data_IF_304336258843
#
_entry.id   IF_304336258843
#
_cell.length_a   1.000
_cell.length_b   1.000
_cell.length_c   1.000
_cell.angle_alpha   90.00
_cell.angle_beta   90.00
_cell.angle_gamma   90.00
#
_symmetry.space_group_name_H-M   'P 1'
#
loop_
_entity.id
_entity.type
_entity.pdbx_description
1 polymer ?
#
# COMPACT_ATOMS: atom_id res chain seq x y z
N UNK A 1 -86.59 29.38 5.39
CA UNK A 1 -87.68 29.05 3.91
C UNK A 1 -86.52 28.19 2.70
N UNK A 2 -86.86 27.46 2.26
CA UNK A 2 -86.35 25.97 1.69
C UNK A 2 -85.71 26.23 0.30
N UNK A 3 -84.86 25.05 -0.19
CA UNK A 3 -84.88 24.58 -1.49
C UNK A 3 -83.27 25.70 -2.10
N UNK A 4 -82.80 24.34 -2.89
CA UNK A 4 -81.94 23.60 -3.43
C UNK A 4 -80.85 23.44 -4.79
N UNK A 5 -80.77 22.29 -4.58
CA UNK A 5 -79.56 21.54 -5.92
C UNK A 5 -78.52 21.53 -5.72
N UNK A 6 -77.72 20.64 -5.78
CA UNK A 6 -76.81 19.73 -6.43
C UNK A 6 -76.85 20.12 -7.86
N UNK A 7 -75.59 19.70 -8.89
CA UNK A 7 -74.12 18.85 -8.30
C UNK A 7 -73.01 19.14 -8.98
N UNK A 8 -71.66 18.48 -9.34
CA UNK A 8 -70.85 18.17 -10.07
C UNK A 8 -69.91 18.90 -10.50
N UNK A 9 -68.56 18.24 -10.53
CA UNK A 9 -67.46 18.29 -11.80
C UNK A 9 -66.68 18.99 -12.03
N UNK A 10 -65.14 18.67 -11.30
CA UNK A 10 -64.13 17.70 -12.12
C UNK A 10 -62.59 18.50 -11.40
N UNK A 11 -61.95 17.27 -11.05
CA UNK A 11 -60.78 16.79 -11.89
C UNK A 11 -59.60 16.99 -11.88
N UNK A 12 -58.70 16.27 -10.70
CA UNK A 12 -57.69 15.22 -10.91
C UNK A 12 -56.52 15.95 -12.39
N UNK A 13 -55.59 16.25 -11.38
CA UNK A 13 -54.12 16.02 -11.96
C UNK A 13 -53.34 15.70 -10.92
N UNK A 14 -53.19 14.48 -10.78
CA UNK A 14 -51.87 14.22 -9.63
C UNK A 14 -51.47 12.43 -10.49
N UNK A 15 -50.33 11.87 -9.91
CA UNK A 15 -50.16 10.77 -10.36
C UNK A 15 -49.62 9.93 -11.66
N UNK A 16 -49.00 10.15 -12.19
CA UNK A 16 -47.99 9.39 -12.97
C UNK A 16 -46.63 9.60 -13.26
N UNK A 17 -45.84 9.53 -12.24
CA UNK A 17 -44.63 8.90 -12.57
C UNK A 17 -44.35 8.50 -11.70
N UNK A 18 -44.43 6.98 -11.19
CA UNK A 18 -43.93 5.74 -10.56
C UNK A 18 -43.68 4.74 -11.24
N UNK A 19 -43.39 3.86 -12.39
CA UNK A 19 -43.43 2.83 -12.74
C UNK A 19 -42.41 2.29 -13.95
N UNK A 20 -40.93 2.66 -13.84
CA UNK A 20 -39.72 2.50 -14.83
C UNK A 20 -38.67 2.22 -14.22
N UNK A 21 -38.63 3.09 -12.49
CA UNK A 21 -37.14 2.50 -11.51
C UNK A 21 -36.75 0.87 -11.52
N UNK A 22 -38.06 -0.21 -11.96
CA UNK A 22 -37.78 -1.20 -10.90
C UNK A 22 -37.20 -2.04 -12.13
N UNK A 23 -36.65 -1.80 -13.65
CA UNK A 23 -36.06 -2.39 -13.93
C UNK A 23 -34.81 -2.92 -14.25
N UNK A 24 -33.70 -1.44 -13.61
CA UNK A 24 -32.86 -0.91 -13.86
C UNK A 24 -31.79 -2.43 -12.69
N UNK A 25 -32.71 -1.90 -10.95
CA UNK A 25 -31.87 -2.66 -9.94
C UNK A 25 -31.86 -4.17 -10.71
N UNK A 26 -32.75 -4.97 -11.19
CA UNK A 26 -32.33 -6.29 -11.50
C UNK A 26 -31.04 -6.70 -12.60
N UNK A 27 -30.65 -6.24 -13.30
CA UNK A 27 -29.53 -6.38 -14.35
C UNK A 27 -28.68 -6.17 -13.49
N UNK A 28 -28.19 -4.97 -12.58
CA UNK A 28 -27.16 -4.60 -12.17
C UNK A 28 -26.67 -5.98 -10.99
N UNK A 29 -27.72 -6.70 -10.38
CA UNK A 29 -27.65 -7.86 -9.61
C UNK A 29 -27.31 -8.58 -10.28
N UNK A 30 -27.37 -8.59 -11.40
CA UNK A 30 -26.90 -10.39 -12.12
C UNK A 30 -25.39 -9.83 -12.05
N UNK A 31 -25.22 -8.63 -12.96
CA UNK A 31 -23.68 -8.68 -13.48
C UNK A 31 -22.53 -8.94 -12.43
N UNK A 32 -22.61 -8.22 -11.20
CA UNK A 32 -22.14 -8.07 -10.05
C UNK A 32 -22.06 -9.63 -9.78
N UNK A 33 -23.12 -10.38 -9.68
CA UNK A 33 -22.98 -12.01 -8.95
C UNK A 33 -22.01 -12.83 -10.00
N UNK A 34 -22.25 -12.38 -11.68
CA UNK A 34 -21.53 -12.74 -12.35
C UNK A 34 -20.25 -12.77 -12.02
N UNK A 35 -19.78 -11.42 -11.97
CA UNK A 35 -18.31 -10.62 -12.11
C UNK A 35 -18.03 -11.47 -10.48
N UNK A 36 -18.33 -11.78 -9.58
CA UNK A 36 -17.75 -12.41 -8.22
C UNK A 36 -17.49 -14.07 -8.28
N UNK A 37 -18.73 -13.96 -8.70
CA UNK A 37 -18.30 -15.77 -9.24
C UNK A 37 -16.53 -15.83 -10.66
N UNK A 38 -17.11 -15.38 -11.56
CA UNK A 38 -15.83 -15.16 -12.03
C UNK A 38 -14.41 -15.05 -11.80
N UNK A 39 -14.29 -13.63 -10.45
CA UNK A 39 -13.28 -13.68 -9.65
C UNK A 39 -13.08 -14.46 -8.58
N UNK A 40 -14.13 -14.91 -8.14
CA UNK A 40 -13.62 -16.53 -7.03
C UNK A 40 -13.14 -17.86 -8.01
N UNK A 41 -14.14 -18.04 -9.04
CA UNK A 41 -13.04 -19.28 -9.70
C UNK A 41 -11.69 -19.17 -10.20
N UNK A 42 -11.50 -18.04 -10.66
CA UNK A 42 -10.26 -17.13 -10.94
C UNK A 42 -9.15 -16.95 -10.28
N UNK A 43 -9.53 -16.69 -9.17
CA UNK A 43 -8.58 -16.46 -7.92
C UNK A 43 -8.73 -17.46 -6.87
N UNK A 44 -9.27 -18.55 -6.92
CA UNK A 44 -9.42 -19.22 -5.24
C UNK A 44 -7.83 -20.47 -5.38
N UNK A 45 -6.79 -19.41 -5.68
CA UNK A 45 -6.01 -20.56 -5.35
C UNK A 45 -4.28 -19.41 -4.71
N UNK A 46 -3.19 -20.38 -4.35
CA UNK A 46 -2.04 -19.91 -3.83
C UNK A 46 -1.01 -19.44 -4.89
N UNK A 47 -0.66 -18.53 -5.71
CA UNK A 47 0.49 -19.08 -6.46
C UNK A 47 1.75 -19.86 -6.37
N UNK A 48 2.26 -19.58 -5.61
CA UNK A 48 3.31 -19.85 -4.67
C UNK A 48 3.11 -21.73 -4.30
N UNK A 49 1.79 -22.13 -4.12
CA UNK A 49 1.36 -23.72 -3.88
C UNK A 49 0.96 -24.41 -5.13
N UNK A 50 1.04 -23.89 -6.91
CA UNK A 50 1.47 -24.61 -7.82
C UNK A 50 2.30 -24.91 -8.22
N UNK A 51 2.39 -25.49 -9.04
CA UNK A 51 3.42 -26.40 -10.18
C UNK A 51 3.33 -25.81 -11.57
N UNK A 52 4.69 -25.52 -12.02
CA UNK A 52 4.53 -25.04 -13.58
C UNK A 52 3.71 -25.05 -14.40
N UNK A 53 3.06 -26.26 -14.44
CA UNK A 53 2.17 -26.26 -15.83
C UNK A 53 0.72 -25.35 -14.72
N UNK A 54 0.39 -26.07 -14.02
CA UNK A 54 -0.83 -25.34 -14.09
C UNK A 54 -0.66 -23.86 -13.60
N UNK A 55 0.16 -23.08 -12.94
CA UNK A 55 0.70 -21.45 -13.51
C UNK A 55 0.47 -21.39 -14.57
N UNK A 56 1.27 -21.92 -15.72
CA UNK A 56 1.02 -21.24 -17.03
C UNK A 56 -0.55 -21.72 -16.80
N UNK A 57 -1.06 -22.51 -17.03
CA UNK A 57 -2.37 -22.74 -17.32
C UNK A 57 -3.53 -21.22 -16.65
N UNK A 58 -3.23 -21.46 -15.31
CA UNK A 58 -4.00 -20.36 -14.70
C UNK A 58 -3.27 -18.88 -15.44
N UNK A 59 -2.28 -18.80 -15.64
CA UNK A 59 -1.61 -17.30 -15.92
C UNK A 59 -2.72 -16.93 -17.76
N UNK A 60 -2.89 -18.01 -18.49
CA UNK A 60 -3.63 -17.82 -19.55
C UNK A 60 -5.17 -17.34 -19.31
N UNK A 61 -5.21 -17.78 -17.97
CA UNK A 61 -6.67 -17.32 -17.57
C UNK A 61 -7.26 -16.45 -17.16
N UNK A 62 -5.98 -15.97 -16.60
CA UNK A 62 -5.81 -14.66 -15.75
C UNK A 62 -5.82 -13.44 -17.10
N UNK A 63 -5.13 -13.96 -18.14
CA UNK A 63 -4.46 -13.07 -19.21
C UNK A 63 -5.67 -12.54 -19.83
N UNK A 64 -6.52 -13.82 -20.36
CA UNK A 64 -8.31 -13.70 -21.04
C UNK A 64 -9.12 -12.69 -20.10
N UNK A 65 -8.87 -12.95 -18.69
CA UNK A 65 -9.95 -12.06 -17.57
C UNK A 65 -9.42 -10.44 -17.94
N UNK A 66 -7.83 -10.49 -17.95
CA UNK A 66 -7.40 -8.79 -17.92
C UNK A 66 -7.75 -8.52 -18.85
N UNK A 67 -7.76 -8.95 -20.59
CA UNK A 67 -7.70 -8.60 -21.51
C UNK A 67 -9.63 -8.27 -21.97
N UNK A 68 -10.28 -9.17 -21.34
CA UNK A 68 -11.84 -8.56 -21.28
C UNK A 68 -12.26 -6.80 -20.49
N UNK A 69 -11.75 -7.58 -19.42
CA UNK A 69 -11.89 -5.84 -18.73
C UNK A 69 -11.31 -4.69 -18.90
N UNK A 70 -9.92 -4.93 -19.59
CA UNK A 70 -9.41 -3.16 -20.26
C UNK A 70 -10.26 -3.30 -21.77
N UNK A 71 -11.14 -4.54 -22.33
CA UNK A 71 -11.55 -4.26 -23.57
C UNK A 71 -12.90 -2.72 -23.37
N UNK A 72 -13.55 -3.24 -21.85
CA UNK A 72 -14.79 -2.09 -22.18
C UNK A 72 -14.77 -1.91 -20.25
N UNK A 73 -13.89 -0.69 -19.83
CA UNK A 73 -13.83 -0.14 -18.79
C UNK A 73 -14.55 0.29 -17.88
N UNK A 74 -15.29 1.07 -18.67
CA UNK A 74 -16.51 1.88 -18.39
C UNK A 74 -17.36 0.81 -17.45
N UNK A 75 -17.93 -0.65 -18.22
CA UNK A 75 -18.69 -1.83 -17.14
C UNK A 75 -17.58 -2.22 -16.05
N UNK A 76 -16.89 -2.97 -16.49
CA UNK A 76 -15.47 -3.39 -15.67
C UNK A 76 -14.94 -2.81 -14.42
N UNK A 77 -14.71 -1.30 -14.32
CA UNK A 77 -14.34 -0.41 -13.05
C UNK A 77 -14.94 -0.19 -11.80
N UNK A 78 -16.60 -0.32 -12.22
CA UNK A 78 -17.58 -0.25 -10.84
C UNK A 78 -17.62 -1.69 -10.11
N UNK A 79 -17.79 -3.08 -11.11
CA UNK A 79 -17.30 -3.94 -10.45
C UNK A 79 -16.13 -4.55 -9.72
N UNK A 80 -14.96 -4.06 -10.70
CA UNK A 80 -13.76 -4.08 -10.23
C UNK A 80 -13.62 -3.68 -8.82
N UNK A 81 -13.85 -2.54 -8.60
CA UNK A 81 -14.03 -1.45 -7.12
C UNK A 81 -14.33 -1.88 -6.51
N UNK A 82 -15.64 -2.74 -6.51
CA UNK A 82 -16.57 -3.59 -5.79
C UNK A 82 -16.16 -4.79 -4.99
N UNK A 83 -15.55 -5.59 -5.98
CA UNK A 83 -14.76 -7.02 -5.73
C UNK A 83 -13.29 -6.37 -5.01
N UNK A 84 -12.60 -5.23 -4.94
CA UNK A 84 -11.43 -4.79 -4.04
C UNK A 84 -12.23 -4.43 -3.03
N UNK A 85 -12.91 -3.92 -2.43
CA UNK A 85 -13.62 -3.96 -1.19
C UNK A 85 -14.06 -5.16 -0.53
N UNK A 86 -14.31 -5.98 -1.17
CA UNK A 86 -15.35 -7.34 -0.84
C UNK A 86 -14.18 -8.43 -0.25
N UNK A 87 -14.02 -8.46 1.77
CA UNK A 87 -12.58 -9.15 2.16
C UNK A 87 -13.00 -10.54 1.62
N UNK A 88 -13.83 -11.11 1.47
CA UNK A 88 -14.02 -12.61 0.72
C UNK A 88 -12.57 -12.66 0.21
N UNK A 89 -12.51 -11.81 -0.82
CA UNK A 89 -11.76 -12.31 -2.19
C UNK A 89 -10.50 -12.37 -1.66
N UNK A 90 -9.60 -13.48 -2.48
CA UNK A 90 -8.39 -14.07 -2.13
C UNK A 90 -7.73 -12.59 -2.28
N UNK A 91 -6.21 -13.23 -0.99
CA UNK A 91 -4.60 -12.58 -0.69
C UNK A 91 -4.28 -11.78 -2.90
N UNK A 92 -4.63 -12.90 -3.54
CA UNK A 92 -3.48 -13.39 -4.63
C UNK A 92 -4.49 -12.30 -5.19
N UNK A 93 -5.95 -12.01 -5.59
CA UNK A 93 -6.66 -11.07 -6.02
C UNK A 93 -6.77 -9.85 -5.52
N UNK A 94 -6.23 -9.51 -4.53
CA UNK A 94 -6.30 -8.04 -3.78
C UNK A 94 -4.54 -7.54 -4.56
N UNK A 95 -3.85 -8.59 -4.81
CA UNK A 95 -2.55 -7.79 -5.32
C UNK A 95 -3.06 -6.99 -7.12
N UNK A 96 -3.77 -8.84 -7.79
CA UNK A 96 -3.74 -8.72 -9.24
C UNK A 96 -5.04 -7.95 -9.44
N UNK A 97 -5.85 -7.79 -9.58
CA UNK A 97 -6.70 -7.17 -8.99
C UNK A 97 -6.40 -5.46 -9.07
N UNK A 98 -5.74 -5.01 -7.86
CA UNK A 98 -5.30 -3.59 -7.62
C UNK A 98 -4.25 -3.39 -8.54
N UNK A 99 -3.58 -4.01 -9.34
CA UNK A 99 -2.52 -3.80 -10.74
C UNK A 99 -3.45 -3.71 -11.97
N UNK A 100 -4.83 -4.29 -12.32
CA UNK A 100 -6.03 -4.31 -12.79
C UNK A 100 -6.50 -2.97 -12.75
N UNK A 101 -6.83 -2.33 -11.59
CA UNK A 101 -7.52 -0.85 -11.95
C UNK A 101 -6.57 0.14 -11.45
N UNK A 102 -5.53 -0.21 -11.14
CA UNK A 102 -4.20 1.32 -11.82
C UNK A 102 -3.68 1.22 -13.21
N UNK A 103 -4.10 0.06 -14.03
CA UNK A 103 -4.24 0.04 -15.26
C UNK A 103 -5.59 0.76 -15.89
N UNK A 104 -6.57 0.18 -15.74
CA UNK A 104 -7.82 1.15 -16.08
C UNK A 104 -8.46 2.49 -15.37
N UNK A 105 -7.47 3.17 -14.79
CA UNK A 105 -7.86 4.20 -14.04
C UNK A 105 -6.82 5.06 -13.03
N UNK A 106 -6.59 5.96 -13.46
CA UNK A 106 -5.56 7.29 -13.10
C UNK A 106 -6.40 8.00 -11.78
N UNK A 107 -7.45 7.81 -11.28
CA UNK A 107 -8.39 8.58 -10.48
C UNK A 107 -8.04 8.83 -9.10
N UNK A 108 -8.00 9.63 -8.20
CA UNK A 108 -7.12 9.25 -6.65
C UNK A 108 -7.86 8.20 -5.84
N UNK A 109 -9.19 7.95 -5.71
CA UNK A 109 -9.64 7.23 -5.37
C UNK A 109 -9.49 5.94 -5.50
N UNK A 110 -9.40 5.26 -6.76
CA UNK A 110 -8.90 4.34 -7.29
C UNK A 110 -7.82 3.83 -6.81
N UNK A 111 -6.56 4.79 -6.91
CA UNK A 111 -5.27 4.55 -6.34
C UNK A 111 -5.28 4.69 -4.95
N UNK A 112 -5.84 4.78 -4.30
CA UNK A 112 -6.42 4.90 -2.77
C UNK A 112 -7.09 3.23 -2.36
N UNK A 113 -7.20 2.89 -3.27
CA UNK A 113 -8.40 1.55 -3.19
C UNK A 113 -7.36 0.82 -3.21
N UNK A 114 -6.48 0.86 -4.48
CA UNK A 114 -5.77 -0.22 -4.99
C UNK A 114 -4.10 -0.30 -4.18
N UNK A 115 -4.30 0.78 -3.19
CA UNK A 115 -2.99 0.74 -2.42
C UNK A 115 -3.25 0.02 -1.24
N UNK A 116 -4.52 0.30 -0.74
CA UNK A 116 -5.36 -0.33 0.26
C UNK A 116 -5.45 -1.85 0.52
N UNK A 117 -5.81 -2.57 -1.10
CA UNK A 117 -5.77 -3.64 -1.24
C UNK A 117 -4.56 -4.16 -1.39
N UNK A 118 -3.96 -3.91 -1.92
CA UNK A 118 -2.36 -4.38 -1.97
C UNK A 118 -1.66 -4.50 -0.78
N UNK A 119 -1.87 -3.97 0.14
CA UNK A 119 -1.65 -4.40 1.36
C UNK A 119 -1.78 -5.70 2.69
N UNK A 120 -3.23 -6.20 1.47
CA UNK A 120 -3.62 -7.49 2.06
C UNK A 120 -3.38 -9.22 1.23
N UNK A 121 -2.12 -8.49 0.57
CA UNK A 121 -1.78 -9.50 -0.71
C UNK A 121 -0.85 -10.44 0.78
N UNK A 122 -0.69 -11.36 -0.16
CA UNK A 122 0.27 -12.85 0.03
C UNK A 122 1.65 -12.42 -0.33
N UNK A 123 2.68 -12.17 0.09
CA UNK A 123 3.77 -11.54 -0.58
C UNK A 123 4.82 -12.54 -0.86
N UNK A 124 4.08 -14.02 -0.49
CA UNK A 124 4.68 -15.36 -0.87
C UNK A 124 4.43 -15.67 -2.26
N UNK A 125 3.31 -14.92 -3.21
CA UNK A 125 2.34 -15.30 -4.18
C UNK A 125 2.90 -14.26 -5.21
N UNK A 126 3.78 -13.15 -5.23
CA UNK A 126 3.94 -11.92 -5.99
C UNK A 126 5.24 -12.18 -5.93
N UNK A 127 5.45 -11.02 -7.21
CA UNK A 127 6.76 -10.20 -7.48
C UNK A 127 6.84 -9.33 -6.12
N UNK A 128 8.20 -9.23 -5.84
CA UNK A 128 8.39 -8.74 -4.44
C UNK A 128 9.00 -7.11 -5.06
N UNK A 129 9.53 -7.10 -6.33
CA UNK A 129 10.61 -6.22 -7.11
C UNK A 129 9.14 -4.92 -7.40
N UNK A 130 8.13 -5.99 -8.05
CA UNK A 130 7.08 -5.08 -8.37
C UNK A 130 6.12 -4.43 -7.44
N UNK A 131 5.96 -5.51 -6.34
CA UNK A 131 5.24 -4.81 -4.96
C UNK A 131 6.10 -3.54 -4.35
N UNK A 132 7.18 -3.28 -4.39
CA UNK A 132 7.93 -2.17 -3.85
C UNK A 132 8.08 -1.19 -4.38
N UNK A 133 8.06 -1.46 -6.16
CA UNK A 133 7.61 -0.39 -6.93
C UNK A 133 6.61 0.66 -7.03
N UNK A 134 5.56 -0.31 -7.45
CA UNK A 134 3.69 -0.16 -6.59
C UNK A 134 3.86 0.58 -5.66
N UNK A 135 4.22 0.67 -4.33
CA UNK A 135 3.86 1.21 -3.23
C UNK A 135 4.59 2.61 -3.17
N UNK A 136 5.50 2.03 -3.86
CA UNK A 136 6.51 3.99 -3.50
C UNK A 136 6.38 4.43 -4.70
N UNK A 137 5.58 4.28 -6.00
CA UNK A 137 5.26 4.65 -7.08
C UNK A 137 3.87 5.39 -6.09
N UNK A 138 3.31 5.17 -5.94
CA UNK A 138 1.77 5.31 -5.02
C UNK A 138 2.31 6.82 -3.70
N UNK A 139 3.05 6.49 -3.25
CA UNK A 139 3.84 6.76 -2.19
C UNK A 139 4.34 8.42 -2.95
N UNK A 140 4.67 8.31 -4.09
CA UNK A 140 5.47 9.59 -4.49
C UNK A 140 4.24 10.59 -4.99
N UNK A 141 3.23 10.04 -5.23
CA UNK A 141 2.33 10.39 -5.66
C UNK A 141 1.40 11.06 -4.26
N UNK A 142 2.27 11.09 -3.22
CA UNK A 142 1.40 11.41 -2.22
C UNK A 142 0.41 10.67 -0.94
N UNK A 143 -0.15 9.53 -1.54
CA UNK A 143 -0.76 8.36 -0.87
C UNK A 143 -0.06 8.18 0.92
N UNK A 144 -0.57 7.50 0.84
CA UNK A 144 -0.74 6.90 3.01
C UNK A 144 -0.13 5.18 2.35
N UNK A 145 0.92 5.09 2.83
CA UNK A 145 1.33 3.79 2.02
C UNK A 145 2.07 3.26 3.32
N UNK A 146 1.82 3.72 4.56
CA UNK A 146 1.61 2.91 5.88
C UNK A 146 1.42 1.50 5.79
N UNK A 147 -0.08 1.19 5.43
CA UNK A 147 -0.23 -0.79 5.69
C UNK A 147 0.59 -1.33 4.57
N UNK A 148 0.66 -0.81 3.17
CA UNK A 148 1.32 -1.78 2.62
C UNK A 148 3.07 -1.75 2.79
N UNK A 149 3.65 -1.12 3.26
CA UNK A 149 4.83 -0.61 3.70
C UNK A 149 5.18 -1.33 4.86
N UNK A 150 4.44 -1.93 6.11
CA UNK A 150 4.45 -2.31 7.27
C UNK A 150 3.76 -3.68 6.92
N UNK A 151 3.47 -3.88 6.00
CA UNK A 151 3.23 -5.35 5.25
C UNK A 151 4.59 -6.39 4.87
N UNK A 152 5.23 -5.98 4.82
CA UNK A 152 6.51 -6.66 4.27
C UNK A 152 7.11 -7.42 6.07
N UNK A 153 6.70 -6.89 7.02
CA UNK A 153 7.70 -7.25 8.22
C UNK A 153 6.70 -8.42 8.80
N UNK A 154 5.70 -8.83 7.97
CA UNK A 154 5.23 -10.09 7.91
C UNK A 154 6.09 -11.17 7.53
N UNK A 155 6.69 -11.16 6.30
CA UNK A 155 7.84 -11.87 5.56
C UNK A 155 9.44 -11.35 5.57
N UNK A 156 10.17 -12.11 6.86
CA UNK A 156 11.07 -12.17 7.30
C UNK A 156 12.70 -12.28 5.80
N UNK A 157 11.71 -13.40 5.05
CA UNK A 157 12.84 -13.26 3.87
C UNK A 157 12.58 -12.31 2.68
N UNK A 158 11.61 -11.47 2.73
CA UNK A 158 11.38 -10.00 1.79
C UNK A 158 12.72 -9.69 1.21
N UNK A 159 12.69 -9.83 0.24
CA UNK A 159 13.95 -9.50 -1.11
C UNK A 159 13.64 -8.74 -2.40
N UNK A 160 13.52 -7.67 -2.39
CA UNK A 160 13.07 -7.21 -3.61
C UNK A 160 13.97 -7.06 -4.85
N UNK A 161 14.46 -7.44 -5.87
CA UNK A 161 15.29 -7.36 -6.97
C UNK A 161 14.61 -6.62 -7.63
N UNK A 162 15.90 -5.55 -8.21
CA UNK A 162 15.75 -4.04 -9.01
C UNK A 162 16.64 -4.34 -9.95
N UNK A 163 16.34 -4.71 -11.43
CA UNK A 163 17.64 -5.29 -12.39
C UNK A 163 17.99 -4.28 -12.94
N UNK A 164 18.11 -3.36 -13.35
CA UNK A 164 18.06 -1.83 -13.33
C UNK A 164 19.54 -2.02 -12.78
N UNK A 165 19.72 -1.51 -11.36
CA UNK A 165 20.69 -1.95 -10.48
C UNK A 165 21.28 -2.96 -10.19
N UNK A 166 21.07 -4.01 -10.43
CA UNK A 166 21.34 -5.15 -9.83
C UNK A 166 21.11 -4.90 -8.28
N UNK A 167 20.36 -4.24 -8.12
CA UNK A 167 20.47 -4.21 -6.29
C UNK A 167 18.88 -5.25 -5.83
N UNK A 168 19.52 -5.57 -4.63
CA UNK A 168 18.68 -6.50 -3.70
C UNK A 168 18.49 -5.83 -2.72
N UNK A 169 17.21 -5.27 -2.62
CA UNK A 169 16.53 -4.84 -1.19
C UNK A 169 16.36 -5.52 -0.21
N UNK A 170 16.79 -5.51 1.18
CA UNK A 170 15.66 -6.63 2.02
C UNK A 170 15.03 -5.83 2.83
N UNK A 171 13.97 -6.42 4.06
CA UNK A 171 13.25 -5.62 4.43
C UNK A 171 13.38 -4.71 4.77
N UNK A 172 15.01 -4.24 5.56
CA UNK A 172 15.17 -3.11 6.26
C UNK A 172 15.13 -1.70 4.97
N UNK A 173 15.40 -1.94 3.45
CA UNK A 173 15.93 -0.52 2.71
C UNK A 173 14.44 -0.52 2.22
N UNK A 174 14.11 -1.73 1.60
CA UNK A 174 12.61 -1.87 0.91
C UNK A 174 11.23 -0.60 2.02
N UNK A 175 11.52 -0.68 3.23
CA UNK A 175 10.68 -0.16 4.12
C UNK A 175 10.85 1.55 4.14
N UNK A 176 12.37 1.72 3.81
CA UNK A 176 12.55 3.36 3.46
C UNK A 176 12.16 3.95 2.78
N UNK A 177 12.36 2.81 1.68
CA UNK A 177 11.86 3.54 0.50
C UNK A 177 10.19 3.45 0.12
N UNK A 178 9.58 2.65 1.09
CA UNK A 178 8.02 2.72 0.67
C UNK A 178 7.43 3.66 1.80
N UNK A 179 8.04 4.16 2.56
CA UNK A 179 7.65 5.14 4.09
C UNK A 179 8.31 6.30 3.64
N UNK A 180 9.33 7.03 3.23
CA UNK A 180 10.25 7.96 3.52
C UNK A 180 9.78 8.78 2.07
N UNK A 181 8.96 8.75 1.37
CA UNK A 181 8.07 9.51 0.25
C UNK A 181 7.29 10.48 0.79
N UNK A 182 6.56 10.12 2.42
CA UNK A 182 5.83 10.77 3.26
C UNK A 182 6.92 11.94 4.29
N UNK A 183 5.93 12.39 5.06
CA UNK A 183 6.53 13.09 6.48
C UNK A 183 6.95 11.74 7.42
N UNK A 184 8.27 12.39 7.81
CA UNK A 184 7.99 11.09 8.80
C UNK A 184 7.34 11.72 9.88
N UNK A 185 6.79 12.78 10.72
CA UNK A 185 5.49 12.94 11.36
C UNK A 185 4.23 11.93 10.91
N UNK A 186 3.78 11.60 9.71
CA UNK A 186 2.85 10.55 9.79
C UNK A 186 3.27 9.03 10.23
N UNK A 187 4.30 8.55 9.89
CA UNK A 187 4.62 7.45 10.85
C UNK A 187 5.39 7.18 11.54
N UNK A 188 6.41 7.59 12.36
CA UNK A 188 6.96 7.68 13.37
C UNK A 188 6.18 6.91 14.44
N UNK A 189 5.23 7.21 15.04
CA UNK A 189 4.58 6.43 16.22
C UNK A 189 4.16 4.92 15.70
N UNK A 190 4.06 4.74 14.86
CA UNK A 190 3.24 3.86 14.30
C UNK A 190 4.87 2.79 14.14
N UNK A 191 6.44 3.30 13.77
CA UNK A 191 7.05 2.61 13.46
C UNK A 191 7.67 2.09 15.38
N UNK A 192 7.33 3.01 16.24
CA UNK A 192 7.66 2.66 17.63
C UNK A 192 6.80 1.72 18.40
N UNK A 193 5.18 1.70 18.11
CA UNK A 193 4.14 0.80 18.13
C UNK A 193 4.44 -0.16 17.32
N UNK A 194 4.70 -0.67 16.57
CA UNK A 194 5.31 -2.13 15.48
C UNK A 194 6.89 -3.01 16.22
N UNK A 195 7.96 -1.70 16.77
CA UNK A 195 8.91 -2.07 17.33
C UNK A 195 8.67 -2.92 18.42
N UNK A 196 7.74 -2.31 19.17
CA UNK A 196 7.40 -3.01 20.69
C UNK A 196 6.64 -4.01 20.46
N UNK A 197 5.81 -4.51 19.43
CA UNK A 197 5.26 -5.46 19.25
C UNK A 197 5.87 -6.74 18.55
N UNK A 198 7.09 -6.08 17.73
CA UNK A 198 7.46 -7.19 16.87
C UNK A 198 8.42 -8.35 17.57
N UNK A 199 8.33 -9.12 17.50
CA UNK A 199 8.69 -10.96 17.47
C UNK A 199 9.76 -11.06 16.73
N UNK A 200 9.83 -10.65 15.49
CA UNK A 200 11.20 -11.52 14.97
C UNK A 200 12.25 -10.44 14.93
N UNK A 201 13.89 -11.16 15.05
CA UNK A 201 14.55 -10.39 15.05
C UNK A 201 14.69 -9.40 13.71
N UNK A 202 14.72 -9.75 12.87
CA UNK A 202 14.80 -9.04 11.44
C UNK A 202 13.66 -8.09 11.35
N UNK A 203 12.46 -8.05 11.43
CA UNK A 203 11.57 -7.26 11.60
C UNK A 203 11.73 -6.20 12.69
N UNK A 204 12.34 -6.47 13.73
CA UNK A 204 12.65 -5.18 15.03
C UNK A 204 14.27 -4.63 14.13
N UNK A 205 14.99 -5.18 13.48
CA UNK A 205 16.26 -4.04 13.14
C UNK A 205 15.65 -3.33 11.96
N UNK A 206 14.70 -3.34 10.96
CA UNK A 206 14.29 -3.03 9.32
C UNK A 206 13.66 -2.26 10.44
N UNK A 207 12.89 -2.12 11.58
CA UNK A 207 12.00 -1.30 12.31
C UNK A 207 13.18 -0.17 12.85
N UNK A 208 14.19 -0.97 13.78
CA UNK A 208 15.55 0.17 14.21
C UNK A 208 15.61 0.46 13.27
N UNK A 209 16.46 0.46 12.01
CA UNK A 209 17.01 1.36 10.49
C UNK A 209 16.00 2.56 10.59
N UNK A 210 14.53 1.92 10.59
CA UNK A 210 13.74 3.01 9.96
C UNK A 210 12.92 4.25 10.58
N UNK A 211 13.53 3.69 12.20
CA UNK A 211 13.40 4.81 13.42
C UNK A 211 14.23 5.82 13.09
N UNK A 212 15.93 5.02 13.44
CA UNK A 212 16.77 5.99 12.99
C UNK A 212 17.21 6.82 12.28
N UNK A 213 16.56 6.72 10.77
CA UNK A 213 16.16 7.25 9.56
C UNK A 213 15.41 8.19 9.77
N UNK A 214 14.94 8.52 11.12
CA UNK A 214 13.75 9.44 10.97
C UNK A 214 14.30 10.69 11.53
N UNK A 215 15.42 10.55 11.68
CA UNK A 215 16.30 11.75 12.80
C UNK A 215 15.35 12.46 13.30
N UNK A 216 14.48 11.99 14.30
CA UNK A 216 13.56 12.81 15.48
C UNK A 216 13.79 12.18 16.65
N UNK A 217 13.58 13.32 17.81
CA UNK A 217 13.74 12.91 19.46
C UNK A 217 12.92 11.65 19.99
N UNK A 218 11.77 11.50 19.25
CA UNK A 218 10.96 10.17 19.29
C UNK A 218 11.83 8.81 18.81
N UNK A 219 12.11 9.03 17.59
CA UNK A 219 13.02 7.73 17.16
C UNK A 219 14.41 7.16 17.90
N UNK A 220 14.72 8.80 18.24
CA UNK A 220 16.17 8.13 19.19
C UNK A 220 15.56 7.22 20.35
N UNK A 221 14.66 8.52 20.91
CA UNK A 221 14.45 7.75 22.28
C UNK A 221 13.95 5.94 22.44
N UNK A 222 13.39 5.59 20.84
CA UNK A 222 12.19 4.32 20.91
C UNK A 222 14.03 3.57 20.70
N UNK A 223 14.94 4.38 19.75
CA UNK A 223 16.26 3.14 19.30
C UNK A 223 17.26 3.13 21.15
N UNK A 224 16.98 3.83 21.86
CA UNK A 224 17.99 4.15 22.65
C UNK A 224 17.35 2.77 23.67
N UNK A 225 15.82 2.89 24.19
CA UNK A 225 14.93 2.43 24.90
C UNK A 225 14.67 0.71 24.78
N UNK A 226 15.40 0.56 22.97
CA UNK A 226 15.60 -0.66 22.95
C UNK A 226 16.85 -1.11 22.74
N UNK A 227 17.91 -0.76 22.98
CA UNK A 227 19.65 -0.89 22.92
C UNK A 227 19.50 -1.40 24.42
N UNK A 228 18.87 -0.57 25.13
CA UNK A 228 19.10 -0.97 26.90
C UNK A 228 17.88 -2.18 27.50
N UNK A 229 17.33 -2.49 26.85
CA UNK A 229 16.52 -3.54 27.05
C UNK A 229 16.41 -4.84 27.19
N UNK A 230 16.93 -5.45 27.98
CA UNK A 230 17.60 -6.86 28.47
C UNK A 230 16.49 -7.90 28.06
N UNK A 231 15.68 -7.67 27.77
CA UNK A 231 14.34 -8.84 27.36
C UNK A 231 14.27 -9.30 25.98
N UNK A 232 15.16 -8.06 25.34
CA UNK A 232 14.92 -7.93 23.70
C UNK A 232 16.29 -9.05 23.12
N UNK A 233 16.03 -9.37 22.23
CA UNK A 233 17.44 -10.42 21.53
C UNK A 233 18.39 -9.87 21.75
N UNK A 234 19.53 -10.55 22.26
CA UNK A 234 21.16 -9.69 21.73
C UNK A 234 21.18 -9.34 20.33
N UNK A 235 21.16 -9.84 19.21
CA UNK A 235 21.33 -9.36 18.09
C UNK A 235 20.77 -8.28 17.69
N UNK A 236 19.50 -8.12 17.81
CA UNK A 236 18.60 -6.56 17.59
C UNK A 236 18.99 -5.62 18.28
N UNK A 237 18.99 -5.85 19.65
CA UNK A 237 20.01 -5.18 20.64
C UNK A 237 21.32 -4.42 20.44
N UNK A 238 22.17 -5.50 19.69
CA UNK A 238 23.25 -5.03 19.41
C UNK A 238 23.45 -4.08 18.36
N UNK A 239 22.05 -4.33 17.56
CA UNK A 239 21.84 -3.64 16.22
C UNK A 239 21.70 -2.17 16.59
N UNK A 240 21.00 -2.34 17.54
CA UNK A 240 20.36 -0.71 17.93
C UNK A 240 21.58 0.00 18.49
N UNK A 241 22.22 -0.71 18.81
CA UNK A 241 23.60 0.25 19.58
C UNK A 241 24.88 0.56 18.95
N UNK A 242 24.75 -0.52 17.49
CA UNK A 242 25.51 -0.09 16.26
C UNK A 242 24.91 1.40 16.03
N UNK A 243 23.70 1.27 15.50
CA UNK A 243 23.15 2.56 14.91
C UNK A 243 23.11 3.90 15.87
N UNK A 244 23.26 3.63 17.29
CA UNK A 244 23.62 4.79 18.56
C UNK A 244 24.85 5.43 17.95
N UNK A 245 25.89 4.51 17.79
CA UNK A 245 27.49 4.86 17.37
C UNK A 245 27.42 5.50 16.28
N UNK A 246 27.06 5.03 15.28
CA UNK A 246 26.81 5.78 13.61
C UNK A 246 26.49 7.21 13.71
N UNK A 247 25.45 7.25 14.67
CA UNK A 247 25.36 8.93 15.04
C UNK A 247 26.38 9.58 15.54
N UNK A 248 27.50 9.14 16.31
CA UNK A 248 28.16 9.65 17.07
C UNK A 248 29.43 10.15 15.72
N UNK A 249 29.80 9.15 14.97
CA UNK A 249 30.67 9.60 14.23
C UNK A 249 30.34 10.57 12.66
N UNK A 250 28.95 10.76 12.46
CA UNK A 250 28.59 11.35 11.28
C UNK A 250 28.25 13.17 11.41
N UNK A 251 29.28 13.93 10.78
CA UNK A 251 29.22 15.01 11.10
C UNK A 251 29.38 15.74 9.52
N UNK A 252 28.83 16.26 8.70
CA UNK A 252 28.96 16.92 7.29
C UNK A 252 28.08 18.39 7.85
N UNK A 253 28.69 19.48 8.34
CA UNK A 253 28.64 20.82 8.68
C UNK A 253 27.76 21.15 7.03
N UNK A 254 26.06 21.19 7.27
CA UNK A 254 25.43 21.60 5.95
C UNK A 254 25.27 23.33 6.52
N UNK A 255 24.66 24.59 5.61
CA UNK A 255 23.55 25.26 5.73
C UNK A 255 22.47 25.26 5.71
N UNK A 256 22.20 24.23 4.65
CA UNK A 256 20.43 23.39 5.03
C UNK A 256 19.89 23.63 6.33
N UNK A 257 18.40 24.17 6.36
CA UNK A 257 17.64 23.81 7.90
C UNK A 257 17.50 22.50 7.50
N UNK A 258 17.16 21.89 8.83
CA UNK A 258 16.47 20.74 9.39
C UNK A 258 15.58 20.36 8.37
N UNK A 259 14.94 21.18 8.06
CA UNK A 259 13.24 20.74 7.55
C UNK A 259 13.89 20.77 6.26
N UNK A 260 14.69 22.00 5.41
CA UNK A 260 15.02 21.94 3.97
C UNK A 260 15.86 20.40 3.60
N UNK A 261 16.38 20.06 4.81
CA UNK A 261 17.01 18.49 4.73
C UNK A 261 16.27 17.36 4.38
N UNK A 262 15.38 17.16 4.93
CA UNK A 262 13.69 16.50 5.04
C UNK A 262 13.41 15.93 4.12
N UNK A 263 12.74 17.46 3.40
CA UNK A 263 12.24 17.89 2.02
C UNK A 263 13.27 16.90 1.08
N UNK A 264 14.34 17.18 0.95
CA UNK A 264 15.38 16.83 -0.14
C UNK A 264 15.45 15.63 0.24
N UNK A 265 15.36 15.08 0.90
CA UNK A 265 15.59 13.44 1.41
C UNK A 265 14.20 12.68 0.92
N UNK A 266 13.08 13.55 1.19
CA UNK A 266 11.99 12.45 0.46
C UNK A 266 11.48 12.90 -0.98
N UNK A 267 12.55 14.06 -1.70
CA UNK A 267 12.42 13.72 -2.86
C UNK A 267 13.06 13.10 -3.41
N UNK A 268 14.80 12.73 -2.69
CA UNK A 268 15.38 11.42 -3.16
C UNK A 268 14.43 10.08 -3.23
N UNK A 269 13.19 9.89 -2.15
CA UNK A 269 12.95 8.39 -1.89
C UNK A 269 11.84 8.16 -3.09
N UNK A 270 11.06 9.79 -3.92
CA UNK A 270 10.48 9.73 -4.59
C UNK A 270 10.98 8.95 -5.75
N UNK A 271 12.13 8.99 -6.26
CA UNK A 271 12.92 8.97 -7.82
C UNK A 271 13.15 7.26 -7.65
N UNK A 272 13.04 7.08 -8.83
CA UNK A 272 13.29 5.77 -9.39
C UNK A 272 14.45 5.04 -8.18
N UNK A 273 13.98 3.61 -7.92
CA UNK A 273 14.27 3.03 -7.16
C UNK A 273 15.96 2.74 -7.10
N UNK A 274 17.17 3.35 -6.61
CA UNK A 274 18.65 3.04 -7.50
C UNK A 274 19.63 2.91 -6.05
N UNK A 275 20.43 2.33 -6.52
CA UNK A 275 21.99 2.93 -5.26
C UNK A 275 22.48 4.15 -5.16
N UNK A 276 22.05 4.72 -6.20
CA UNK A 276 22.13 6.21 -5.99
C UNK A 276 21.91 7.46 -5.01
N UNK A 277 20.11 7.15 -5.03
CA UNK A 277 19.25 7.21 -4.17
C UNK A 277 19.36 7.12 -3.16
N UNK A 278 20.01 5.89 -2.74
CA UNK A 278 20.34 5.73 -1.55
C UNK A 278 21.53 6.24 -0.82
N UNK A 279 22.53 6.47 -1.37
CA UNK A 279 23.47 7.19 -1.54
C UNK A 279 23.35 8.36 -0.82
N UNK A 280 23.10 8.99 -1.55
CA UNK A 280 22.60 10.59 -1.60
C UNK A 280 21.51 11.07 0.05
N UNK A 281 20.58 9.65 0.44
CA UNK A 281 19.58 9.35 1.36
C UNK A 281 20.73 9.27 2.45
N UNK A 282 21.44 8.56 2.56
CA UNK A 282 22.73 8.56 3.42
C UNK A 282 23.06 9.66 3.92
N UNK A 283 23.79 10.27 2.54
CA UNK A 283 24.56 11.56 3.07
C UNK A 283 23.34 12.97 3.19
N UNK A 284 21.94 13.10 3.29
CA UNK A 284 21.55 14.12 3.78
C UNK A 284 21.00 13.85 5.17
N UNK A 285 21.35 12.18 5.34
CA UNK A 285 20.89 11.68 6.86
C UNK A 285 21.71 12.04 7.85
N UNK A 286 22.81 12.01 7.26
CA UNK A 286 24.33 12.45 7.87
C UNK A 286 24.37 13.94 8.02
N UNK A 287 24.23 14.79 7.48
CA UNK A 287 23.72 16.29 7.71
C UNK A 287 22.94 16.47 8.59
N UNK A 288 21.51 15.92 8.11
CA UNK A 288 20.32 16.30 9.59
C UNK A 288 20.89 15.56 11.10
N UNK A 289 21.65 14.66 10.80
CA UNK A 289 22.20 14.06 12.38
C UNK A 289 22.95 15.68 12.67
N UNK A 290 24.08 15.70 11.98
CA UNK A 290 24.72 16.96 12.42
C UNK A 290 24.21 18.45 12.68
N UNK A 291 22.80 18.08 12.60
CA UNK A 291 22.11 19.80 13.07
C UNK A 291 21.27 19.34 14.73
N UNK A 292 21.57 18.26 14.94
CA UNK A 292 21.33 17.69 16.39
C UNK A 292 21.88 18.59 17.49
#
# INVERSE_FOLDING_TARGET
MSFASMPAVRAFASLLVLLVASGVARAESTATTDFHAKVVALYSFEPHKLQRAEMQAKSSQLDQFWTAAKADPSKTLPLLRDELKNPSNSAFFFYDGSKLLLTLSAERSDQVLALRSIAKADLNGIQLGDYLRTVQALGSKGLDTREAAFRILAFPDFKAFIPQHALTLGQDYALIYMLFTMEEARFASDLVTRLAAASNVQAQKSLLLALWYTVTPAGDAAVKAFADNPGKPEEATAYAKSLLERTAKLGSPSLSSAQSLREERRKVMQRPISDEALIEFDQLTAKLIAKR
#
